data_IF_922716564969
#
_entry.id   IF_922716564969
#
_cell.length_a   1.000
_cell.length_b   1.000
_cell.length_c   1.000
_cell.angle_alpha   90.00
_cell.angle_beta   90.00
_cell.angle_gamma   90.00
#
_symmetry.space_group_name_H-M   'P 1'
#
loop_
_entity.id
_entity.type
_entity.pdbx_description
1 polymer ?
#
# COMPACT_ATOMS: atom_id res chain seq x y z
N UNK A 1 -43.05 13.55 -5.46
CA UNK A 1 -41.74 12.48 -5.46
C UNK A 1 -41.80 12.05 -6.48
N UNK A 2 -40.67 12.53 -7.37
CA UNK A 2 -40.84 12.21 -9.06
C UNK A 2 -39.41 11.52 -8.90
N UNK A 3 -39.34 10.61 -9.57
CA UNK A 3 -38.33 9.14 -9.07
C UNK A 3 -36.46 10.08 -9.57
N UNK A 4 -36.27 8.98 -8.48
CA UNK A 4 -34.60 8.83 -8.97
C UNK A 4 -34.25 8.31 -10.42
N UNK A 5 -33.94 9.07 -10.89
CA UNK A 5 -33.28 8.98 -12.22
C UNK A 5 -31.73 8.02 -12.12
N UNK A 6 -31.79 6.99 -12.39
CA UNK A 6 -30.32 6.34 -12.45
C UNK A 6 -29.05 7.06 -13.17
N UNK A 7 -28.25 7.07 -12.40
CA UNK A 7 -27.29 8.37 -12.63
C UNK A 7 -26.21 7.16 -12.94
N UNK A 8 -25.72 7.46 -14.12
CA UNK A 8 -24.19 6.39 -14.98
C UNK A 8 -23.01 7.38 -14.50
N UNK A 9 -22.38 6.57 -14.02
CA UNK A 9 -20.57 7.06 -13.81
C UNK A 9 -20.13 6.15 -15.28
N UNK A 10 -19.15 7.15 -15.89
CA UNK A 10 -18.69 6.78 -17.21
C UNK A 10 -17.38 7.44 -16.95
N UNK A 11 -16.04 6.62 -16.22
CA UNK A 11 -14.68 7.23 -16.59
C UNK A 11 -14.27 7.27 -18.09
N UNK A 12 -13.38 7.84 -18.28
CA UNK A 12 -12.79 8.57 -19.75
C UNK A 12 -11.32 8.88 -19.53
N UNK A 13 -10.76 8.01 -20.38
CA UNK A 13 -9.06 8.09 -20.25
C UNK A 13 -9.26 9.46 -21.22
N UNK A 14 -7.94 10.00 -21.99
CA UNK A 14 -7.96 11.13 -22.86
C UNK A 14 -6.42 10.06 -23.59
N UNK A 15 -6.52 9.97 -24.55
CA UNK A 15 -5.45 9.15 -25.34
C UNK A 15 -4.02 9.92 -25.10
N UNK A 16 -4.20 11.48 -25.37
CA UNK A 16 -2.88 12.16 -25.79
C UNK A 16 -2.31 12.32 -24.44
N UNK A 17 -2.97 12.87 -23.61
CA UNK A 17 -2.67 13.22 -21.94
C UNK A 17 -2.81 11.90 -21.21
N UNK A 18 -3.41 11.23 -21.53
CA UNK A 18 -3.80 10.05 -20.77
C UNK A 18 -4.21 10.46 -19.28
N UNK A 19 -4.87 11.45 -19.31
CA UNK A 19 -5.93 12.09 -18.44
C UNK A 19 -7.09 11.40 -17.87
N UNK A 20 -7.56 11.03 -16.66
CA UNK A 20 -8.59 10.77 -16.13
C UNK A 20 -9.70 11.77 -16.05
N UNK A 21 -11.01 11.38 -16.95
CA UNK A 21 -12.36 12.40 -16.38
C UNK A 21 -13.41 11.47 -15.56
N UNK A 22 -14.08 11.90 -15.20
CA UNK A 22 -15.54 10.99 -14.75
C UNK A 22 -16.50 11.88 -15.32
N UNK A 23 -17.33 11.34 -16.09
CA UNK A 23 -18.88 12.05 -16.46
C UNK A 23 -19.86 11.29 -15.83
N UNK A 24 -20.37 12.11 -15.22
CA UNK A 24 -22.16 11.52 -14.43
C UNK A 24 -23.21 12.15 -15.71
N UNK A 25 -23.52 10.65 -16.09
CA UNK A 25 -24.99 11.32 -17.29
C UNK A 25 -25.83 10.63 -16.29
N UNK A 26 -27.33 10.96 -17.05
CA UNK A 26 -28.76 10.28 -16.90
C UNK A 26 -29.02 9.25 -18.00
N UNK A 27 -29.61 8.22 -17.68
CA UNK A 27 -30.35 7.44 -18.50
C UNK A 27 -30.55 8.00 -20.60
N UNK A 28 -30.43 9.03 -20.60
CA UNK A 28 -30.79 9.57 -21.59
C UNK A 28 -29.31 9.97 -22.35
N UNK A 29 -27.96 9.93 -21.53
CA UNK A 29 -26.81 10.21 -21.96
C UNK A 29 -26.29 11.35 -21.54
N UNK A 30 -27.09 12.52 -20.89
CA UNK A 30 -27.00 14.16 -20.94
C UNK A 30 -26.04 13.92 -19.71
N UNK A 31 -24.68 14.32 -20.05
CA UNK A 31 -23.71 15.14 -18.83
C UNK A 31 -24.40 15.80 -17.74
N UNK A 32 -24.86 15.13 -16.21
CA UNK A 32 -25.26 15.79 -15.55
C UNK A 32 -24.05 16.54 -14.72
N UNK A 33 -22.95 16.23 -14.73
CA UNK A 33 -21.55 16.48 -13.86
C UNK A 33 -20.59 15.83 -14.70
N UNK A 34 -19.34 16.82 -14.50
CA UNK A 34 -17.88 15.81 -14.74
C UNK A 34 -17.12 16.82 -14.19
N UNK A 35 -15.84 15.66 -13.67
CA UNK A 35 -14.47 16.24 -12.95
C UNK A 35 -13.45 15.53 -13.55
N UNK A 36 -12.38 16.21 -13.86
CA UNK A 36 -10.99 15.80 -14.06
C UNK A 36 -9.98 16.08 -12.44
N UNK A 37 -10.86 16.61 -11.45
CA UNK A 37 -9.89 16.70 -10.08
C UNK A 37 -9.74 15.67 -10.03
N UNK A 38 -9.21 14.86 -9.90
CA UNK A 38 -8.74 13.38 -9.79
C UNK A 38 -6.88 13.45 -9.04
N UNK A 39 -6.56 12.91 -8.07
CA UNK A 39 -5.38 12.55 -7.29
C UNK A 39 -4.79 11.74 -8.56
N UNK A 40 -5.44 10.70 -9.07
CA UNK A 40 -4.65 10.38 -10.72
C UNK A 40 -4.23 10.72 -11.64
N UNK A 41 -4.75 11.99 -11.56
CA UNK A 41 -4.23 13.54 -12.42
C UNK A 41 -3.13 14.25 -12.32
N UNK A 42 -2.57 13.78 -10.90
CA UNK A 42 -1.38 14.62 -10.61
C UNK A 42 -0.21 14.01 -9.42
N UNK A 43 -0.24 12.83 -10.30
CA UNK A 43 0.88 11.50 -10.39
C UNK A 43 2.38 11.86 -10.87
N UNK A 44 2.22 12.61 -12.21
CA UNK A 44 3.54 13.42 -12.84
C UNK A 44 3.42 14.63 -11.84
N UNK A 45 3.71 15.17 -11.35
CA UNK A 45 4.06 16.50 -10.98
C UNK A 45 4.48 17.86 -11.78
N UNK A 46 3.88 18.76 -12.43
CA UNK A 46 3.74 19.73 -13.47
C UNK A 46 3.79 19.58 -15.27
N UNK A 47 3.12 18.12 -15.11
CA UNK A 47 3.44 17.46 -16.58
C UNK A 47 1.58 17.49 -17.19
N UNK A 48 1.29 18.21 -18.02
CA UNK A 48 0.05 17.48 -18.39
C UNK A 48 -0.12 15.86 -18.81
N UNK A 49 0.56 15.31 -19.66
CA UNK A 49 0.61 13.99 -19.61
C UNK A 49 0.99 13.74 -18.33
N UNK A 50 0.03 12.31 -18.08
CA UNK A 50 0.19 11.37 -16.62
C UNK A 50 0.31 10.03 -17.29
N UNK A 51 0.29 9.16 -16.34
CA UNK A 51 0.41 7.67 -16.14
C UNK A 51 -1.11 6.62 -16.59
N UNK A 52 -2.33 7.20 -16.22
CA UNK A 52 -3.42 6.66 -16.25
C UNK A 52 -3.53 5.43 -17.41
N UNK A 53 -3.76 4.27 -17.05
CA UNK A 53 -4.21 3.14 -17.70
C UNK A 53 -5.68 2.94 -17.89
N UNK A 54 -6.17 3.08 -16.86
CA UNK A 54 -7.64 2.54 -16.50
C UNK A 54 -8.07 2.20 -14.87
N UNK A 55 -9.49 2.28 -14.94
CA UNK A 55 -10.24 2.62 -13.10
C UNK A 55 -10.45 1.13 -13.07
N UNK A 56 -9.57 0.47 -12.09
CA UNK A 56 -9.32 -0.59 -11.41
C UNK A 56 -10.60 -1.46 -10.99
N UNK A 57 -11.43 -0.36 -10.24
CA UNK A 57 -12.56 -0.39 -8.99
C UNK A 57 -13.45 0.64 -8.77
N UNK A 58 -14.91 0.94 -8.90
CA UNK A 58 -15.36 2.03 -7.98
C UNK A 58 -16.07 1.34 -7.36
N UNK A 59 -16.80 2.08 -6.36
CA UNK A 59 -17.99 1.80 -5.35
C UNK A 59 -18.49 3.13 -5.07
N UNK A 60 -19.96 3.31 -4.83
CA UNK A 60 -20.58 4.16 -4.11
C UNK A 60 -21.37 4.06 -3.03
N UNK A 61 -20.27 4.38 -2.02
CA UNK A 61 -20.61 4.39 -0.29
C UNK A 61 -21.01 5.60 0.13
N UNK A 62 -22.17 5.81 0.82
CA UNK A 62 -21.88 6.76 1.59
C UNK A 62 -21.19 6.89 3.24
N UNK A 63 -20.00 7.92 3.04
CA UNK A 63 -18.79 7.80 3.79
C UNK A 63 -18.83 8.88 4.79
N UNK A 64 -19.44 9.94 4.67
CA UNK A 64 -19.32 11.47 5.72
C UNK A 64 -20.94 10.99 6.57
N UNK A 65 -21.72 10.00 5.82
CA UNK A 65 -23.19 9.90 6.38
C UNK A 65 -24.15 10.74 6.00
N UNK A 66 -23.89 11.19 4.73
CA UNK A 66 -25.08 13.04 4.34
C UNK A 66 -26.44 12.01 4.21
N UNK A 67 -26.43 11.02 3.61
CA UNK A 67 -27.42 10.54 3.09
C UNK A 67 -27.10 10.24 1.30
N UNK A 68 -26.26 10.90 0.45
CA UNK A 68 -25.79 10.60 -0.43
C UNK A 68 -24.65 9.33 -0.80
N UNK A 69 -24.53 9.33 -2.03
CA UNK A 69 -23.80 8.80 -2.71
C UNK A 69 -22.16 8.92 -3.19
N UNK A 70 -21.28 8.74 -2.28
CA UNK A 70 -19.84 8.81 -2.63
C UNK A 70 -19.43 7.96 -3.57
N UNK A 71 -18.07 8.34 -4.09
CA UNK A 71 -17.17 7.88 -5.31
C UNK A 71 -16.03 7.61 -4.70
N UNK A 72 -15.78 6.42 -3.81
CA UNK A 72 -14.49 5.88 -4.44
C UNK A 72 -13.96 5.19 -5.51
N UNK A 73 -12.48 5.56 -6.15
CA UNK A 73 -12.67 5.14 -6.86
C UNK A 73 -10.75 4.87 -7.13
N UNK A 74 -10.12 3.17 -7.53
CA UNK A 74 -8.73 2.79 -7.58
C UNK A 74 -8.77 2.64 -9.18
N UNK A 75 -7.54 3.82 -9.36
CA UNK A 75 -7.16 3.90 -11.03
C UNK A 75 -5.40 3.37 -10.91
N UNK A 76 -5.45 2.64 -12.07
CA UNK A 76 -3.87 1.69 -12.50
C UNK A 76 -3.26 2.87 -13.05
N UNK A 77 -2.49 3.26 -12.81
CA UNK A 77 -1.06 4.17 -13.19
C UNK A 77 0.44 3.32 -13.55
N UNK A 78 1.49 4.40 -14.46
CA UNK A 78 2.60 3.77 -14.73
C UNK A 78 3.58 4.77 -14.52
N UNK A 79 4.18 4.78 -13.47
CA UNK A 79 5.57 5.47 -13.28
C UNK A 79 6.23 6.10 -14.01
N UNK A 80 6.25 5.85 -15.69
CA UNK A 80 6.60 6.91 -16.45
C UNK A 80 6.31 6.84 -18.14
N UNK A 81 6.75 7.85 -18.56
CA UNK A 81 5.93 8.21 -19.66
C UNK A 81 6.09 6.99 -20.98
N UNK A 82 6.77 6.52 -21.10
CA UNK A 82 6.87 5.02 -21.94
C UNK A 82 6.32 3.87 -21.67
N UNK A 83 5.88 4.06 -20.60
CA UNK A 83 4.57 2.33 -20.14
C UNK A 83 6.02 1.64 -19.56
N UNK A 84 7.05 2.02 -19.42
CA UNK A 84 7.94 1.17 -18.68
C UNK A 84 7.94 1.44 -17.32
N UNK A 85 7.57 1.20 -16.66
CA UNK A 85 7.20 1.35 -14.95
C UNK A 85 6.47 0.31 -14.18
N UNK A 86 6.62 -0.55 -13.01
CA UNK A 86 5.64 -0.83 -12.05
C UNK A 86 4.31 -0.23 -12.27
N UNK A 87 3.39 -1.11 -12.80
CA UNK A 87 1.85 -0.68 -12.72
C UNK A 87 1.15 -0.54 -10.89
N UNK A 88 0.96 0.59 -10.43
CA UNK A 88 0.33 1.38 -9.10
C UNK A 88 -1.10 1.68 -9.07
N UNK A 89 -1.45 1.45 -7.98
CA UNK A 89 -3.05 1.92 -7.77
C UNK A 89 -2.70 3.50 -7.48
N UNK A 90 -4.05 4.11 -7.86
CA UNK A 90 -4.26 5.48 -7.40
C UNK A 90 -5.80 5.53 -6.70
N UNK A 91 -5.66 5.96 -5.51
CA UNK A 91 -7.45 6.14 -5.03
C UNK A 91 -7.24 7.42 -4.90
N UNK A 92 -8.54 7.37 -5.15
CA UNK A 92 -9.52 9.12 -4.90
C UNK A 92 -10.84 8.46 -4.52
N UNK A 93 -11.59 9.79 -3.57
CA UNK A 93 -12.57 9.77 -2.94
C UNK A 93 -13.39 10.98 -3.18
N UNK A 94 -14.46 10.68 -4.19
CA UNK A 94 -14.98 12.29 -4.32
C UNK A 94 -16.48 12.21 -3.23
N UNK A 95 -16.82 13.57 -2.54
CA UNK A 95 -18.16 13.44 -1.99
C UNK A 95 -19.48 14.10 -2.74
N UNK A 96 -20.11 13.70 -2.79
CA UNK A 96 -21.45 14.42 -3.30
C UNK A 96 -22.03 15.09 -2.45
N UNK A 97 -22.37 16.48 -3.36
CA UNK A 97 -22.79 17.69 -2.34
C UNK A 97 -23.82 18.43 -3.36
N UNK A 98 -24.21 19.33 -3.51
CA UNK A 98 -25.16 20.29 -3.88
C UNK A 98 -25.04 20.12 -5.46
N UNK A 99 -25.41 19.69 -6.52
CA UNK A 99 -24.91 19.61 -7.82
C UNK A 99 -23.62 19.14 -8.30
N UNK A 100 -22.79 18.40 -7.68
CA UNK A 100 -21.59 17.69 -8.63
C UNK A 100 -21.38 16.64 -7.06
N UNK A 101 -19.83 16.80 -7.19
CA UNK A 101 -18.52 16.24 -6.77
C UNK A 101 -17.60 17.01 -6.02
N UNK A 102 -17.25 16.80 -4.79
CA UNK A 102 -15.64 17.55 -4.72
C UNK A 102 -14.53 16.48 -3.89
N UNK A 103 -13.35 16.68 -4.64
CA UNK A 103 -12.61 15.80 -3.72
C UNK A 103 -12.28 16.29 -2.74
N UNK A 104 -11.56 15.61 -1.55
CA UNK A 104 -10.57 15.96 -0.48
C UNK A 104 -9.69 15.43 -1.05
N UNK A 105 -8.84 16.33 -1.44
CA UNK A 105 -7.16 15.76 -1.63
C UNK A 105 -6.16 15.86 -0.45
N UNK A 106 -6.94 15.92 0.52
CA UNK A 106 -6.03 15.35 1.82
C UNK A 106 -6.56 13.82 2.12
N UNK A 107 -7.75 13.39 1.98
CA UNK A 107 -8.28 12.17 2.08
C UNK A 107 -7.51 11.49 1.23
N UNK A 108 -7.59 12.07 -0.36
CA UNK A 108 -7.12 11.01 -1.43
C UNK A 108 -5.64 11.16 -1.28
N UNK A 109 -4.50 11.73 -0.60
CA UNK A 109 -3.17 11.29 -0.19
C UNK A 109 -3.12 10.74 0.71
N UNK A 110 -4.05 11.09 2.00
CA UNK A 110 -3.90 9.72 3.00
C UNK A 110 -4.16 8.31 2.59
N UNK A 111 -4.80 8.15 1.65
CA UNK A 111 -4.95 6.77 1.11
C UNK A 111 -4.11 6.45 0.26
N UNK A 112 -3.32 7.23 -0.37
CA UNK A 112 -2.29 6.74 -1.20
C UNK A 112 -1.14 6.80 -0.66
N UNK A 113 -0.77 7.44 0.28
CA UNK A 113 0.44 7.59 0.58
C UNK A 113 0.53 6.09 2.17
N UNK A 114 -0.41 5.79 2.49
CA UNK A 114 -0.13 4.91 3.24
C UNK A 114 -0.78 3.65 2.92
N UNK A 115 -0.70 3.59 1.76
CA UNK A 115 -1.24 1.95 0.70
C UNK A 115 -2.41 1.47 0.81
N UNK A 116 -3.35 2.69 1.28
CA UNK A 116 -4.72 2.10 1.59
C UNK A 116 -5.34 2.09 -0.21
N UNK A 117 -5.06 2.03 -0.86
CA UNK A 117 -5.34 2.45 -2.59
C UNK A 117 -5.45 0.58 -3.19
N UNK A 118 -4.73 -0.17 -2.30
CA UNK A 118 -5.17 -1.63 -2.62
C UNK A 118 -5.93 -2.46 -3.31
N UNK A 119 -6.86 -1.79 -2.37
CA UNK A 119 -8.73 -1.89 -3.37
C UNK A 119 -9.72 -0.97 -2.58
N UNK A 120 -10.71 -0.81 -3.20
CA UNK A 120 -11.99 -0.16 -3.23
C UNK A 120 -12.36 -0.26 -1.65
N UNK A 121 -12.04 -1.19 -1.06
CA UNK A 121 -13.27 -1.77 0.43
C UNK A 121 -12.00 -1.34 0.88
N UNK A 122 -10.61 -1.36 1.30
CA UNK A 122 -9.70 -0.81 2.09
C UNK A 122 -9.45 0.65 1.99
N UNK A 123 -9.86 1.25 0.58
CA UNK A 123 -9.60 3.05 0.87
C UNK A 123 -11.25 3.05 1.15
N UNK A 124 -11.98 2.49 1.23
CA UNK A 124 -13.25 3.05 1.57
C UNK A 124 -13.92 2.60 3.34
N UNK A 125 -12.52 1.22 3.91
CA UNK A 125 -12.87 1.00 5.70
C UNK A 125 -11.70 2.16 6.32
N UNK A 126 -10.76 2.92 4.90
CA UNK A 126 -9.49 3.99 5.67
C UNK A 126 -10.65 5.36 5.63
N UNK A 127 -11.66 5.39 4.85
CA UNK A 127 -12.18 6.93 4.44
C UNK A 127 -13.72 7.31 5.80
N UNK A 128 -13.70 5.92 5.63
CA UNK A 128 -14.89 6.27 7.11
C UNK A 128 -14.20 6.04 8.80
N UNK A 129 -13.10 5.07 8.56
CA UNK A 129 -13.11 4.99 10.17
C UNK A 129 -11.33 5.08 10.38
N UNK A 130 -10.47 5.41 9.39
CA UNK A 130 -8.88 5.33 9.42
C UNK A 130 -8.30 6.39 10.00
N UNK A 131 -8.49 7.39 10.58
CA UNK A 131 -7.90 8.24 11.63
C UNK A 131 -6.98 7.82 12.38
N UNK A 132 -7.31 6.02 13.10
CA UNK A 132 -6.44 5.85 13.75
C UNK A 132 -5.07 4.73 12.69
N UNK A 133 -5.19 4.67 11.73
CA UNK A 133 -4.55 3.56 10.85
C UNK A 133 -3.37 4.90 10.52
N UNK A 134 -3.38 6.21 10.28
CA UNK A 134 -2.06 7.58 10.11
C UNK A 134 -1.23 7.37 11.32
N UNK A 135 -1.59 6.88 12.72
CA UNK A 135 -0.57 6.76 13.57
C UNK A 135 0.57 5.61 13.14
N UNK A 136 0.16 4.43 12.13
CA UNK A 136 1.12 2.94 11.99
C UNK A 136 2.22 4.08 11.30
N UNK A 137 2.29 5.20 10.61
CA UNK A 137 3.23 6.01 10.26
C UNK A 137 3.85 6.97 11.08
N UNK A 138 2.72 7.69 12.09
CA UNK A 138 3.60 9.00 12.47
C UNK A 138 3.58 8.49 13.97
N UNK A 139 3.86 7.22 14.40
CA UNK A 139 3.52 7.22 15.68
C UNK A 139 5.49 7.19 16.28
N UNK A 140 5.49 7.53 17.69
CA UNK A 140 7.14 7.67 17.43
C UNK A 140 7.32 6.83 18.69
N UNK A 141 6.82 5.88 19.38
CA UNK A 141 6.74 5.01 20.42
C UNK A 141 6.21 3.72 20.38
N UNK A 142 6.63 2.54 20.76
CA UNK A 142 5.82 1.15 20.85
C UNK A 142 4.58 1.46 21.85
N UNK A 143 4.61 2.18 22.96
CA UNK A 143 3.39 2.14 23.85
C UNK A 143 2.29 2.71 22.99
N UNK A 144 2.61 3.89 21.89
CA UNK A 144 1.29 4.77 21.46
C UNK A 144 0.70 3.49 20.18
N UNK A 145 1.67 2.82 19.67
CA UNK A 145 0.71 2.30 18.44
C UNK A 145 -0.01 0.74 19.34
N UNK A 146 0.70 0.15 20.85
CA UNK A 146 0.24 -0.83 21.36
C UNK A 146 -1.69 -0.23 21.91
N UNK A 147 -1.35 0.93 22.64
CA UNK A 147 -2.76 1.80 22.91
C UNK A 147 -3.59 1.95 21.81
N UNK A 148 -3.75 1.95 20.86
CA UNK A 148 -4.47 2.12 19.54
C UNK A 148 -4.42 0.99 19.00
N UNK A 149 -3.98 0.13 19.02
CA UNK A 149 -4.74 -1.08 18.67
C UNK A 149 -3.36 -2.19 17.54
N UNK A 150 -2.06 -2.12 17.57
CA UNK A 150 -1.32 -2.70 16.84
C UNK A 150 -1.03 -3.77 17.98
N UNK A 151 -1.06 -4.64 17.08
CA UNK A 151 -0.99 -5.84 17.91
C UNK A 151 0.65 -6.66 17.27
N UNK A 152 1.52 -6.65 18.31
CA UNK A 152 2.66 -7.80 18.06
C UNK A 152 2.59 -8.93 18.04
N UNK A 153 3.31 -9.24 16.90
CA UNK A 153 3.83 -10.65 16.92
C UNK A 153 5.19 -10.85 17.70
N UNK A 154 5.08 -11.71 18.90
CA UNK A 154 6.09 -11.41 19.64
C UNK A 154 6.75 -12.97 19.30
N UNK A 155 6.41 -13.62 18.86
CA UNK A 155 7.57 -14.70 18.19
C UNK A 155 8.16 -14.47 17.07
N UNK A 156 8.32 -13.60 16.47
CA UNK A 156 9.30 -13.11 15.49
C UNK A 156 9.71 -11.69 16.08
N UNK A 157 9.79 -11.11 17.49
CA UNK A 157 10.34 -10.08 17.79
C UNK A 157 11.57 -10.35 18.75
N UNK A 158 12.61 -9.73 18.31
CA UNK A 158 13.97 -10.22 18.98
C UNK A 158 14.59 -8.70 18.64
N UNK A 159 15.73 -9.33 19.19
CA UNK A 159 17.06 -7.65 19.71
C UNK A 159 17.80 -7.95 18.72
N UNK A 160 18.64 -6.74 17.65
CA UNK A 160 19.49 -7.16 16.86
C UNK A 160 20.59 -6.09 17.01
N UNK A 161 21.74 -6.18 17.06
CA UNK A 161 22.55 -5.32 16.76
C UNK A 161 22.39 -4.89 15.08
N UNK A 162 22.49 -3.67 14.43
CA UNK A 162 22.42 -3.09 13.56
C UNK A 162 23.59 -2.48 13.36
N UNK A 163 24.91 -2.32 13.40
CA UNK A 163 25.89 -1.87 13.57
C UNK A 163 26.06 -0.15 13.52
N UNK A 164 25.79 0.33 12.55
CA UNK A 164 25.67 2.13 12.70
C UNK A 164 24.39 2.55 13.20
N UNK A 165 23.15 1.96 13.61
CA UNK A 165 22.13 2.20 13.72
C UNK A 165 22.26 1.43 15.55
N UNK A 166 23.29 0.49 15.96
CA UNK A 166 22.94 -0.05 17.13
C UNK A 166 21.89 -0.99 17.16
N UNK A 167 22.35 -1.82 18.82
CA UNK A 167 20.74 -2.44 19.33
C UNK A 167 19.78 -1.63 19.04
N UNK A 168 18.79 -2.62 18.33
CA UNK A 168 17.49 -2.14 17.93
C UNK A 168 16.47 -3.58 18.22
N UNK A 169 15.21 -3.36 18.50
CA UNK A 169 14.16 -4.79 18.84
C UNK A 169 13.33 -4.23 17.24
N UNK A 170 13.50 -5.53 16.69
CA UNK A 170 12.64 -5.69 15.52
C UNK A 170 11.36 -5.89 16.12
N UNK A 171 10.10 -5.79 15.74
CA UNK A 171 8.84 -5.64 16.28
C UNK A 171 8.09 -5.73 14.83
N UNK A 172 7.65 -6.89 14.27
CA UNK A 172 6.71 -7.12 13.35
C UNK A 172 5.44 -7.39 14.16
N UNK A 173 4.57 -6.88 13.41
CA UNK A 173 2.89 -6.89 14.02
C UNK A 173 2.05 -6.29 13.21
N UNK A 174 0.62 -6.57 13.24
CA UNK A 174 -0.32 -6.27 12.54
C UNK A 174 -1.34 -5.04 13.02
N UNK A 175 -1.87 -4.15 12.44
CA UNK A 175 -3.32 -3.50 13.11
C UNK A 175 -4.30 -3.92 11.66
N UNK A 176 -5.41 -4.32 13.02
CA UNK A 176 -6.66 -4.74 11.92
C UNK A 176 -7.68 -3.44 11.71
N UNK A 177 -8.17 -3.02 10.45
CA UNK A 177 -8.76 -2.10 9.92
C UNK A 177 -10.03 -2.81 8.87
N UNK A 178 -10.83 -2.79 9.85
CA UNK A 178 -12.19 -3.35 9.63
C UNK A 178 -12.36 -5.14 9.58
N UNK A 179 -11.73 -5.86 8.27
CA UNK A 179 -11.64 -7.02 7.74
C UNK A 179 -9.83 -7.31 7.86
N UNK A 180 -9.39 -6.43 7.21
CA UNK A 180 -8.03 -6.01 6.93
C UNK A 180 -7.03 -6.28 7.61
N UNK A 181 -5.85 -6.88 7.84
CA UNK A 181 -4.72 -6.97 8.71
C UNK A 181 -3.60 -6.57 8.11
N UNK A 182 -3.29 -5.25 8.33
CA UNK A 182 -2.35 -4.41 8.17
C UNK A 182 -0.65 -4.49 8.48
N UNK A 183 -0.07 -5.32 8.05
CA UNK A 183 1.29 -6.24 8.17
C UNK A 183 2.94 -4.73 9.04
N UNK A 184 2.90 -4.59 9.84
CA UNK A 184 4.19 -3.49 9.95
C UNK A 184 5.23 -4.30 10.18
N UNK A 185 6.19 -3.62 10.42
CA UNK A 185 7.61 -3.92 11.11
C UNK A 185 7.97 -2.38 11.94
N UNK A 186 8.43 -2.58 12.99
CA UNK A 186 9.02 -1.17 13.78
C UNK A 186 10.25 -1.72 13.89
N UNK A 187 11.46 -1.10 13.99
CA UNK A 187 12.76 -1.18 14.70
C UNK A 187 12.51 0.09 15.74
N UNK A 188 12.88 -0.12 17.19
CA UNK A 188 12.69 0.17 18.56
C UNK A 188 13.99 0.57 19.17
N UNK A 189 14.28 1.34 19.38
CA UNK A 189 15.92 1.56 19.92
C UNK A 189 15.81 1.86 22.16
N UNK A 190 16.43 1.11 22.80
CA UNK A 190 16.87 0.78 24.22
C UNK A 190 15.61 1.88 24.91
N UNK A 191 15.54 3.60 23.74
CA UNK A 191 14.52 4.24 24.64
C UNK A 191 13.32 4.14 24.66
N UNK A 192 12.83 3.00 23.54
CA UNK A 192 11.66 2.67 23.53
C UNK A 192 10.79 3.48 22.38
N UNK A 193 11.98 4.12 21.39
CA UNK A 193 11.46 4.88 20.47
C UNK A 193 11.26 4.48 19.27
N UNK A 194 10.15 4.28 18.29
CA UNK A 194 10.37 3.70 16.69
C UNK A 194 11.44 4.87 15.75
N UNK A 195 12.79 4.05 15.55
CA UNK A 195 13.29 4.95 14.71
C UNK A 195 13.73 4.70 13.25
N UNK A 196 12.63 3.60 12.98
CA UNK A 196 12.00 3.00 11.68
C UNK A 196 10.79 2.17 11.22
N UNK A 197 10.39 2.38 10.28
CA UNK A 197 9.16 1.29 10.43
C UNK A 197 9.02 1.09 8.54
N UNK A 198 8.50 -0.11 8.45
CA UNK A 198 8.19 -0.34 7.23
C UNK A 198 6.85 -1.38 6.67
N UNK A 199 6.36 -1.40 5.63
CA UNK A 199 4.86 -1.66 5.58
C UNK A 199 5.77 -3.05 4.28
N UNK A 200 5.78 -4.55 4.59
CA UNK A 200 6.35 -5.28 3.46
C UNK A 200 5.26 -6.21 2.65
N UNK A 201 4.04 -5.70 2.34
CA UNK A 201 3.16 -5.72 1.89
C UNK A 201 2.81 -5.65 0.58
N UNK A 202 3.65 -4.87 -0.12
CA UNK A 202 3.68 -4.52 -1.37
C UNK A 202 2.15 -3.89 -2.22
N UNK A 203 1.62 -4.42 -3.00
CA UNK A 203 0.75 -4.16 -3.31
C UNK A 203 -0.50 -5.36 -3.05
N UNK A 204 -0.64 -6.21 -1.87
CA UNK A 204 -1.11 -7.20 -1.27
C UNK A 204 -2.19 -6.23 -0.08
N UNK A 205 -3.53 -6.65 -0.49
CA UNK A 205 -4.28 -5.97 0.45
C UNK A 205 -4.36 -6.81 2.13
N UNK A 206 -3.91 -7.72 2.16
CA UNK A 206 -4.13 -8.38 3.91
C UNK A 206 -3.25 -9.04 3.94
N UNK A 207 -2.92 -9.29 5.80
CA UNK A 207 -1.91 -10.43 6.02
C UNK A 207 -2.70 -11.00 6.10
N UNK A 208 -2.44 -12.48 5.64
CA UNK A 208 -2.98 -14.12 6.23
C UNK A 208 -2.25 -14.28 7.21
N UNK A 209 -1.00 -14.42 7.78
CA UNK A 209 0.35 -14.14 8.70
C UNK A 209 1.36 -14.62 8.08
N UNK A 210 2.28 -13.95 9.06
CA UNK A 210 3.79 -13.70 9.07
C UNK A 210 4.79 -15.66 8.92
N UNK A 211 4.95 -15.64 8.30
CA UNK A 211 6.11 -17.22 7.67
C UNK A 211 7.56 -17.02 8.48
N UNK A 212 8.59 -15.75 8.42
CA UNK A 212 9.38 -15.56 9.06
C UNK A 212 9.88 -13.82 8.88
N UNK A 213 10.38 -13.68 9.90
CA UNK A 213 11.23 -12.41 9.86
C UNK A 213 12.75 -12.54 10.24
N UNK A 214 13.85 -12.68 9.28
CA UNK A 214 15.12 -12.56 9.66
C UNK A 214 16.32 -11.19 9.14
N UNK A 215 17.18 -11.43 10.50
CA UNK A 215 18.26 -10.17 10.15
C UNK A 215 19.51 -10.79 10.18
N UNK A 216 20.20 -10.37 8.65
CA UNK A 216 21.26 -10.81 8.38
C UNK A 216 22.34 -10.06 7.29
N UNK A 217 23.06 -9.89 7.26
CA UNK A 217 24.16 -9.13 6.06
C UNK A 217 24.04 -9.74 4.84
N UNK A 218 22.67 -9.47 3.55
CA UNK A 218 22.49 -10.10 2.53
C UNK A 218 23.47 -9.60 1.14
N UNK A 219 24.01 -8.46 1.36
CA UNK A 219 24.70 -7.48 0.32
C UNK A 219 26.05 -7.54 0.24
N UNK A 220 25.99 -8.09 1.48
CA UNK A 220 28.27 -8.47 1.96
C UNK A 220 28.52 -6.99 2.29
N UNK A 221 28.10 -6.42 2.69
CA UNK A 221 28.14 -4.74 2.63
C UNK A 221 29.07 -4.58 4.19
N UNK A 222 28.67 -5.52 4.68
CA UNK A 222 28.64 -5.53 6.62
C UNK A 222 27.84 -4.73 7.21
N UNK A 223 26.79 -4.73 6.55
CA UNK A 223 25.44 -4.27 8.00
C UNK A 223 24.41 -5.12 7.59
N UNK A 224 23.46 -5.35 8.52
CA UNK A 224 22.33 -6.50 8.52
C UNK A 224 21.33 -5.85 7.80
N UNK A 225 21.01 -6.42 7.13
CA UNK A 225 19.41 -6.51 6.45
C UNK A 225 18.10 -6.77 7.07
N UNK A 226 17.03 -6.64 6.52
CA UNK A 226 15.81 -7.40 6.91
C UNK A 226 14.92 -8.21 5.76
N UNK A 227 15.19 -9.19 6.10
CA UNK A 227 14.07 -9.93 5.38
C UNK A 227 12.50 -10.09 6.15
N UNK A 228 11.48 -9.95 5.43
CA UNK A 228 10.29 -10.56 5.75
C UNK A 228 9.50 -11.66 4.73
N UNK A 229 8.88 -12.83 5.47
CA UNK A 229 8.79 -13.77 4.78
C UNK A 229 7.04 -13.86 5.08
N UNK A 230 6.22 -13.93 4.68
CA UNK A 230 4.90 -13.87 4.72
C UNK A 230 3.61 -14.13 3.67
N UNK A 231 2.63 -14.83 4.05
CA UNK A 231 0.83 -15.07 3.52
C UNK A 231 0.45 -13.86 3.16
N UNK A 232 0.13 -13.94 2.18
CA UNK A 232 -0.99 -12.22 1.79
C UNK A 232 -1.92 -12.61 1.40
N UNK A 233 -3.65 -11.70 1.16
CA UNK A 233 -4.54 -12.41 0.30
C UNK A 233 -4.74 -11.09 -0.12
N UNK A 234 -5.59 -11.44 -1.77
CA UNK A 234 -5.84 -10.11 -2.28
C UNK A 234 -7.25 -10.43 -2.43
N UNK A 235 -8.40 -9.89 -3.49
CA UNK A 235 -8.81 -9.99 -4.15
C UNK A 235 -8.76 -9.85 -5.72
N UNK A 236 -9.35 -10.91 -6.40
CA UNK A 236 -8.64 -11.14 -8.11
C UNK A 236 -10.22 -10.06 -8.63
N UNK A 237 -9.83 -9.39 -9.75
CA UNK A 237 -10.95 -9.16 -10.35
C UNK A 237 -12.54 -9.30 -10.85
N UNK A 238 -12.48 -11.38 -10.55
CA UNK A 238 -13.15 -11.98 -10.59
C UNK A 238 -13.90 -12.16 -9.16
N UNK A 239 -13.77 -11.39 -8.22
CA UNK A 239 -13.77 -11.27 -6.93
C UNK A 239 -13.46 -12.64 -5.95
N UNK A 240 -12.88 -13.46 -6.47
CA UNK A 240 -11.97 -14.79 -5.81
C UNK A 240 -10.91 -14.11 -4.92
N UNK A 241 -11.13 -14.76 -3.75
CA UNK A 241 -10.15 -14.51 -3.26
C UNK A 241 -8.39 -15.43 -3.24
N UNK A 242 -7.49 -15.30 -3.33
CA UNK A 242 -6.35 -15.36 -3.64
C UNK A 242 -5.26 -15.48 -2.44
N UNK A 243 -4.56 -16.83 -1.74
CA UNK A 243 -4.04 -16.37 -0.61
C UNK A 243 -2.52 -16.84 -1.26
N UNK A 244 -1.64 -16.06 -1.25
CA UNK A 244 -0.18 -16.29 -1.72
C UNK A 244 1.01 -15.77 -0.58
N UNK A 245 2.27 -17.07 -0.44
CA UNK A 245 3.10 -16.72 -0.03
C UNK A 245 4.29 -16.11 -0.29
N UNK A 246 4.78 -14.59 0.01
CA UNK A 246 5.73 -13.80 -0.40
C UNK A 246 6.61 -12.80 0.51
N UNK A 247 7.87 -12.04 0.08
CA UNK A 247 8.89 -11.83 0.84
C UNK A 247 9.30 -10.34 0.31
N UNK A 248 9.79 -9.66 1.36
CA UNK A 248 10.61 -8.15 1.23
C UNK A 248 11.98 -8.34 1.82
N UNK A 249 12.89 -7.31 1.17
CA UNK A 249 14.59 -7.56 1.76
C UNK A 249 14.13 -5.72 2.11
N UNK A 250 15.18 -5.67 2.54
CA UNK A 250 15.28 -4.11 3.41
C UNK A 250 16.81 -4.12 3.72
N UNK A 251 17.54 -3.46 2.67
CA UNK A 251 18.67 -3.87 2.91
C UNK A 251 19.30 -2.12 3.60
N UNK A 252 20.06 -2.55 4.63
CA UNK A 252 20.43 -1.30 5.55
C UNK A 252 21.33 -0.47 4.77
N UNK A 253 20.89 0.82 5.13
CA UNK A 253 21.75 2.28 4.46
C UNK A 253 22.32 2.68 5.40
N UNK A 254 23.20 3.94 5.54
CA UNK A 254 23.70 4.72 6.70
C UNK A 254 22.68 5.70 6.94
N UNK A 255 21.34 5.80 6.52
CA UNK A 255 20.04 6.96 6.90
C UNK A 255 18.86 5.75 7.22
N UNK A 256 19.18 4.58 6.81
CA UNK A 256 17.48 3.63 7.75
C UNK A 256 17.49 2.48 6.28
N UNK A 257 16.68 2.44 5.83
CA UNK A 257 16.47 0.87 5.19
C UNK A 257 16.11 1.35 3.59
N UNK A 258 16.75 0.64 2.58
CA UNK A 258 16.33 0.38 0.97
C UNK A 258 15.40 -0.82 0.65
N UNK A 259 14.21 -1.07 0.21
CA UNK A 259 13.55 -1.89 -0.04
C UNK A 259 13.71 -2.47 -1.51
N UNK A 260 14.65 -3.76 -1.40
CA UNK A 260 14.84 -4.62 -2.50
C UNK A 260 13.76 -4.23 -3.87
N UNK A 261 13.77 -3.95 -4.75
CA UNK A 261 13.18 -4.30 -6.42
C UNK A 261 13.98 -5.25 -6.97
N UNK A 262 15.36 -5.16 -7.05
CA UNK A 262 15.79 -5.50 -8.23
C UNK A 262 16.19 -7.57 -7.89
N UNK A 263 15.99 -8.18 -6.89
CA UNK A 263 16.76 -9.78 -6.76
C UNK A 263 14.91 -9.75 -6.75
N UNK A 264 14.09 -9.17 -6.35
CA UNK A 264 12.64 -9.03 -6.38
C UNK A 264 12.06 -9.63 -7.55
N UNK A 265 12.37 -8.91 -8.76
CA UNK A 265 11.82 -8.86 -10.34
C UNK A 265 12.49 -9.98 -10.68
N UNK A 266 13.68 -10.54 -10.24
CA UNK A 266 14.03 -12.38 -10.65
C UNK A 266 13.55 -13.00 -10.43
N UNK A 267 13.46 -13.21 -8.51
CA UNK A 267 13.18 -14.61 -8.12
C UNK A 267 11.39 -13.87 -6.77
N UNK A 268 10.72 -15.02 -7.80
CA UNK A 268 8.97 -14.72 -7.20
C UNK A 268 9.48 -15.74 -6.55
N UNK A 269 8.45 -15.87 -4.63
CA UNK A 269 8.35 -16.80 -3.87
C UNK A 269 7.62 -17.83 -4.51
N UNK A 270 7.29 -19.10 -4.38
CA UNK A 270 6.56 -20.08 -4.26
C UNK A 270 6.20 -20.60 -2.91
N UNK A 271 5.06 -21.86 -2.81
CA UNK A 271 4.05 -21.90 -1.67
C UNK A 271 5.31 -23.01 -0.88
N UNK A 272 6.24 -23.83 -1.63
CA UNK A 272 7.51 -24.49 -1.00
C UNK A 272 8.66 -22.96 -0.07
N UNK A 273 8.69 -22.04 -0.88
CA UNK A 273 10.08 -21.75 -0.56
C UNK A 273 10.27 -21.05 0.95
N UNK A 274 11.38 -21.63 1.65
CA UNK A 274 11.57 -21.38 2.98
C UNK A 274 12.36 -20.31 3.22
N UNK A 275 12.64 -19.45 4.32
CA UNK A 275 13.16 -18.25 4.93
C UNK A 275 14.92 -18.93 4.02
N UNK A 276 15.60 -19.67 4.71
CA UNK A 276 16.57 -20.17 4.70
C UNK A 276 16.84 -19.61 2.72
N UNK A 277 16.05 -19.97 2.05
CA UNK A 277 16.21 -20.17 0.54
C UNK A 277 16.40 -18.85 -0.15
N UNK A 278 15.50 -17.97 0.37
CA UNK A 278 15.26 -16.29 -0.09
C UNK A 278 16.65 -15.75 0.28
N UNK A 279 17.18 -16.04 1.50
CA UNK A 279 18.05 -15.40 2.34
C UNK A 279 19.57 -15.85 1.39
N UNK A 280 19.68 -17.19 1.13
CA UNK A 280 20.54 -18.32 0.41
C UNK A 280 21.01 -17.48 -0.65
N UNK A 281 19.71 -17.58 -2.06
CA UNK A 281 19.72 -17.05 -3.57
C UNK A 281 19.73 -15.46 -2.94
N UNK A 282 19.26 -14.56 -2.45
CA UNK A 282 19.67 -13.06 -2.45
C UNK A 282 21.20 -12.76 -1.85
N UNK A 283 21.74 -13.43 -1.56
CA UNK A 283 22.96 -13.36 -0.44
C UNK A 283 23.66 -14.06 -2.21
N UNK A 284 23.41 -14.85 -2.58
CA UNK A 284 24.09 -15.88 -4.05
C UNK A 284 24.06 -14.59 -4.89
N UNK A 285 22.75 -13.72 -5.14
CA UNK A 285 22.63 -12.57 -6.45
C UNK A 285 23.80 -11.63 -6.34
N UNK A 286 23.96 -11.20 -4.68
CA UNK A 286 24.84 -9.74 -4.83
C UNK A 286 26.49 -10.56 -4.70
N UNK A 287 26.93 -12.07 -5.30
CA UNK A 287 28.23 -12.66 -5.11
C UNK A 287 28.55 -12.64 -3.64
N UNK A 288 27.67 -12.83 -2.66
CA UNK A 288 27.66 -13.27 -1.01
C UNK A 288 27.53 -14.42 -0.79
N UNK A 289 28.59 -15.72 -1.36
CA UNK A 289 27.89 -16.79 -0.20
C UNK A 289 28.09 -17.73 1.18
N UNK A 290 27.28 -18.75 1.44
CA UNK A 290 27.12 -18.99 2.87
C UNK A 290 29.08 -19.30 3.16
N UNK A 291 29.89 -19.54 2.49
CA UNK A 291 31.16 -19.73 3.25
C UNK A 291 31.85 -18.24 3.37
N UNK A 292 31.16 -17.12 3.33
CA UNK A 292 32.00 -15.52 3.61
C UNK A 292 31.50 -15.35 4.75
N UNK A 293 30.54 -16.17 5.79
CA UNK A 293 30.46 -15.56 7.55
C UNK A 293 31.39 -15.60 8.26
#
# INVERSE_FOLDING_TARGET
MAGEGEVFLVPAIDRECQRLVLFFADSEQNILFRTERLMANCQVPGRLRQGNRGVAAVAFPDIDRDGLDDVVLITVSNGSENGIGAMYKVGDVLFQGEGGFYRDWRLSDKINRFGMNKSVRLAMSFAMDGEPAELLYEAVTMTQLKDRGFVVDERYSYRKDFEKLGELLVVPGFYKLAEYYIFMIYLVNEQGKIVWSAQPMGEYENLYGIVGIDTQDIDGDGLKDLVALAKYTYDTPEGQRITEKDYTIYYQRTGGFLMDTEFKSRYQCGEETAMEDIVELARSYWGWGAGND
#
